data_IF_818837162758
#
_entry.id   IF_818837162758
#
_cell.length_a   1.000
_cell.length_b   1.000
_cell.length_c   1.000
_cell.angle_alpha   90.00
_cell.angle_beta   90.00
_cell.angle_gamma   90.00
#
_symmetry.space_group_name_H-M   'P 1'
#
loop_
_entity.id
_entity.type
_entity.pdbx_description
1 polymer ?
#
# COMPACT_ATOMS: atom_id res chain seq x y z
N UNK A 1 -19.18 -1.72 17.78
CA UNK A 1 -18.55 -3.51 17.90
C UNK A 1 -17.34 -2.68 18.51
N UNK A 2 -16.67 -4.07 19.20
CA UNK A 2 -15.09 -3.44 20.18
C UNK A 2 -13.86 -3.23 19.25
N UNK A 3 -13.11 -2.86 19.70
CA UNK A 3 -11.68 -2.67 19.23
C UNK A 3 -10.99 -3.94 19.29
N UNK A 4 -10.12 -4.87 18.46
CA UNK A 4 -9.45 -5.63 18.76
C UNK A 4 -8.04 -5.71 18.01
N UNK A 5 -6.96 -6.52 18.83
CA UNK A 5 -5.70 -6.38 17.93
C UNK A 5 -5.51 -7.59 17.31
N UNK A 6 -5.14 -7.03 15.95
CA UNK A 6 -5.06 -8.17 15.04
C UNK A 6 -3.61 -8.44 14.33
N UNK A 7 -3.58 -9.34 14.01
CA UNK A 7 -1.97 -9.75 13.29
C UNK A 7 -2.36 -9.92 11.60
N UNK A 8 -1.74 -8.47 11.44
CA UNK A 8 -2.48 -8.70 10.08
C UNK A 8 -1.43 -7.92 8.88
N UNK A 9 -1.69 -7.55 7.76
CA UNK A 9 -0.94 -6.73 6.82
C UNK A 9 -1.33 -5.62 6.13
N UNK A 10 -0.64 -4.57 6.17
CA UNK A 10 -1.29 -3.39 5.60
C UNK A 10 -0.61 -2.81 4.30
N UNK A 11 -0.93 -2.39 3.39
CA UNK A 11 -0.10 -2.17 1.95
C UNK A 11 -0.78 -0.97 1.55
N UNK A 12 0.80 0.26 1.67
CA UNK A 12 -0.25 1.45 0.67
C UNK A 12 0.76 1.56 -0.75
N UNK A 13 -0.33 2.21 -2.02
CA UNK A 13 0.17 1.27 -2.91
C UNK A 13 0.00 3.63 -3.16
N UNK A 14 0.58 4.12 -3.74
CA UNK A 14 0.80 5.21 -4.53
C UNK A 14 1.15 5.26 -5.67
N UNK A 15 0.55 6.26 -6.68
CA UNK A 15 0.45 7.01 -8.36
C UNK A 15 1.75 7.86 -8.42
N UNK A 16 3.12 7.47 -8.63
CA UNK A 16 3.98 7.61 -9.05
C UNK A 16 3.84 8.70 -9.96
N UNK A 17 4.25 10.60 -9.34
CA UNK A 17 3.79 11.37 -10.15
C UNK A 17 2.14 12.08 -10.43
N UNK A 18 1.20 11.49 -9.90
CA UNK A 18 0.16 12.24 -10.16
C UNK A 18 -0.05 13.55 -9.91
N UNK A 19 0.60 13.92 -8.55
CA UNK A 19 0.25 14.90 -8.27
C UNK A 19 0.83 15.91 -9.19
N UNK A 20 1.71 16.25 -10.08
CA UNK A 20 2.19 16.80 -11.75
C UNK A 20 0.80 16.37 -12.45
N UNK A 21 0.70 15.92 -13.19
CA UNK A 21 -0.68 15.33 -13.86
C UNK A 21 -2.10 16.26 -13.69
N UNK A 22 -2.27 16.10 -12.46
CA UNK A 22 -3.72 16.41 -11.55
C UNK A 22 -3.42 18.29 -11.56
N UNK A 23 -2.50 18.68 -11.82
CA UNK A 23 -2.41 20.44 -11.69
C UNK A 23 -2.17 20.97 -13.07
N UNK A 24 -1.88 19.72 -14.36
CA UNK A 24 -1.95 20.31 -15.76
C UNK A 24 -3.41 19.85 -16.46
N UNK A 25 -4.13 18.82 -16.11
CA UNK A 25 -5.37 18.45 -16.48
C UNK A 25 -6.52 18.81 -16.14
N UNK A 26 -7.40 18.60 -16.78
CA UNK A 26 -8.95 19.18 -17.08
C UNK A 26 -9.19 18.35 -15.30
N UNK A 27 -9.81 18.87 -14.70
CA UNK A 27 -10.52 18.06 -13.29
C UNK A 27 -11.41 17.36 -13.59
N UNK A 28 -12.19 16.68 -14.89
CA UNK A 28 -12.97 15.29 -15.40
C UNK A 28 -11.75 14.34 -16.02
N UNK A 29 -10.60 15.34 -16.21
CA UNK A 29 -9.83 14.24 -17.07
C UNK A 29 -9.01 13.31 -15.90
N UNK A 30 -8.61 14.09 -14.64
CA UNK A 30 -8.11 13.57 -13.59
C UNK A 30 -8.65 12.45 -12.84
N UNK A 31 -10.35 12.66 -12.99
CA UNK A 31 -11.26 12.21 -11.92
C UNK A 31 -11.19 10.84 -12.52
N UNK A 32 -11.02 11.04 -14.01
CA UNK A 32 -11.53 9.58 -14.91
C UNK A 32 -10.17 8.93 -14.61
N UNK A 33 -9.35 8.95 -14.89
CA UNK A 33 -7.38 8.36 -14.62
C UNK A 33 -7.57 7.93 -13.69
N UNK A 34 -7.65 8.71 -12.55
CA UNK A 34 -7.94 8.11 -10.83
C UNK A 34 -8.43 7.15 -10.90
N UNK A 35 -9.97 7.32 -11.30
CA UNK A 35 -11.12 5.94 -11.01
C UNK A 35 -10.39 4.84 -11.95
N UNK A 36 -9.58 4.83 -12.96
CA UNK A 36 -9.22 3.81 -14.17
C UNK A 36 -8.34 2.70 -13.36
N UNK A 37 -7.79 3.63 -12.56
CA UNK A 37 -5.92 3.54 -11.55
C UNK A 37 -6.74 2.70 -10.93
N UNK A 38 -7.76 3.31 -9.96
CA UNK A 38 -8.00 2.56 -8.64
C UNK A 38 -8.94 1.33 -8.84
N UNK A 39 -9.44 1.14 -10.07
CA UNK A 39 -10.57 0.10 -10.28
C UNK A 39 -9.19 -1.18 -10.63
N UNK A 40 -8.07 -0.49 -11.36
CA UNK A 40 -7.01 -2.08 -11.82
C UNK A 40 -6.52 -2.15 -10.07
N UNK A 41 -6.50 -1.17 -9.24
CA UNK A 41 -6.12 -1.78 -8.03
C UNK A 41 -6.63 -2.44 -7.17
N UNK A 42 -8.21 -2.20 -6.76
CA UNK A 42 -9.13 -2.44 -6.10
C UNK A 42 -9.49 -4.12 -7.16
N UNK A 43 -9.34 -4.13 -7.63
CA UNK A 43 -9.49 -5.46 -8.40
C UNK A 43 -8.71 -6.92 -8.30
N UNK A 44 -7.09 -6.55 -7.92
CA UNK A 44 -6.25 -6.88 -7.54
C UNK A 44 -6.17 -6.96 -6.12
N UNK A 45 -5.96 -6.25 -5.56
CA UNK A 45 -6.85 -6.58 -4.08
C UNK A 45 -7.87 -7.60 -3.78
N UNK A 46 -8.75 -7.22 -4.18
CA UNK A 46 -9.96 -8.22 -3.75
C UNK A 46 -9.89 -9.56 -3.99
N UNK A 47 -9.33 -9.76 -5.69
CA UNK A 47 -9.00 -11.49 -5.80
C UNK A 47 -7.62 -11.96 -5.00
N UNK A 48 -7.31 -11.19 -3.92
CA UNK A 48 -6.01 -11.72 -2.67
C UNK A 48 -7.48 -11.58 -1.66
N UNK A 49 -8.21 -11.79 -1.78
CA UNK A 49 -9.26 -11.49 -0.22
C UNK A 49 -8.60 -10.31 0.23
N UNK A 50 -8.23 -9.18 -0.16
CA UNK A 50 -7.74 -7.84 0.53
C UNK A 50 -8.83 -7.02 0.96
N UNK A 51 -8.92 -6.24 1.70
CA UNK A 51 -9.98 -5.04 2.27
C UNK A 51 -9.71 -3.80 1.90
N UNK A 52 -10.15 -2.98 0.94
CA UNK A 52 -9.71 -1.72 1.04
C UNK A 52 -10.08 -1.02 2.42
N UNK A 53 -9.12 -0.31 2.67
CA UNK A 53 -9.31 0.59 4.18
C UNK A 53 -10.11 2.06 3.47
N UNK A 54 -9.17 3.02 2.86
CA UNK A 54 -9.27 4.00 2.29
C UNK A 54 -8.65 4.18 1.18
N UNK A 55 -9.54 5.42 0.40
CA UNK A 55 -8.10 6.20 -0.52
C UNK A 55 -7.88 7.61 -0.21
N UNK A 56 -6.70 7.94 -0.20
CA UNK A 56 -6.57 8.74 0.55
C UNK A 56 -4.74 9.77 -0.44
N UNK A 57 -6.27 10.25 -1.26
CA UNK A 57 -5.60 11.66 -2.33
C UNK A 57 -5.40 10.42 -3.55
N UNK A 58 -4.56 9.99 -4.15
CA UNK A 58 -4.14 9.07 -5.14
C UNK A 58 -3.03 7.82 -4.42
N UNK A 59 -3.30 7.58 -3.10
CA UNK A 59 -3.02 7.06 -2.89
C UNK A 59 -4.25 5.47 -2.01
N UNK A 60 -3.70 4.58 -2.03
CA UNK A 60 -4.82 3.67 -1.94
C UNK A 60 -4.43 3.12 -0.58
N UNK A 61 -5.29 2.53 0.60
CA UNK A 61 -4.73 1.98 1.75
C UNK A 61 -5.48 0.24 2.06
N UNK A 62 -4.88 -0.36 1.76
CA UNK A 62 -5.65 -1.93 2.07
C UNK A 62 -5.13 -3.00 3.02
N UNK A 63 -5.71 -3.94 3.69
CA UNK A 63 -5.95 -4.51 4.92
C UNK A 63 -5.79 -5.97 4.37
N UNK A 64 -4.67 -6.88 4.84
CA UNK A 64 -5.16 -8.12 4.41
C UNK A 64 -4.55 -8.76 5.86
N UNK A 65 -6.39 -9.67 5.93
CA UNK A 65 -6.20 -10.78 6.59
C UNK A 65 -6.04 -11.99 7.18
N UNK A 66 -5.99 -13.02 8.09
CA UNK A 66 -6.29 -14.46 8.17
C UNK A 66 -5.19 -14.85 7.66
N UNK A 67 -5.28 -16.02 7.31
CA UNK A 67 -4.46 -16.87 6.33
C UNK A 67 -3.48 -16.49 4.97
N UNK A 68 -2.21 -16.55 5.61
CA UNK A 68 -1.13 -16.13 4.46
C UNK A 68 -1.27 -14.71 4.04
N UNK A 69 -1.53 -13.94 5.39
CA UNK A 69 -2.11 -12.41 4.84
C UNK A 69 -0.98 -11.72 4.51
N UNK A 70 0.02 -11.95 4.66
CA UNK A 70 1.89 -11.02 4.00
C UNK A 70 1.40 -12.14 2.67
N UNK A 71 1.53 -13.09 2.12
CA UNK A 71 2.24 -13.45 0.96
C UNK A 71 0.89 -12.73 -0.11
N UNK A 72 -0.27 -13.42 0.37
CA UNK A 72 -1.53 -12.16 -0.46
C UNK A 72 -1.26 -11.10 -0.63
N UNK A 73 -0.92 -10.11 -0.14
CA UNK A 73 -0.98 -8.68 0.16
C UNK A 73 0.62 -8.66 -0.74
N UNK A 74 2.14 -9.36 -0.86
CA UNK A 74 2.82 -9.40 -1.37
C UNK A 74 2.37 -9.54 -3.73
N UNK A 75 1.66 -10.82 -3.38
CA UNK A 75 1.25 -11.56 -4.73
C UNK A 75 0.28 -10.28 -5.39
N UNK A 76 -0.94 -9.85 -4.61
CA UNK A 76 -1.78 -8.22 -4.89
C UNK A 76 -1.32 -7.47 -5.34
N UNK A 77 0.31 -6.56 -4.56
CA UNK A 77 1.10 -5.83 -5.03
C UNK A 77 2.25 -6.49 -6.30
N UNK A 78 2.14 -7.57 -6.20
CA UNK A 78 2.87 -7.35 -7.87
C UNK A 78 1.87 -7.52 -8.97
N UNK A 79 1.08 -8.22 -8.78
CA UNK A 79 -0.21 -7.83 -9.99
C UNK A 79 -0.74 -6.54 -10.24
N UNK A 80 -0.68 -5.93 -9.22
CA UNK A 80 -1.08 -4.37 -9.53
C UNK A 80 0.06 -3.84 -10.09
N UNK A 81 1.59 -4.16 -9.70
CA UNK A 81 2.57 -3.23 -10.66
C UNK A 81 2.62 -3.69 -11.73
N UNK A 82 2.21 -5.16 -11.96
CA UNK A 82 2.28 -5.92 -13.56
C UNK A 82 0.87 -5.31 -14.46
N UNK A 83 0.06 -4.92 -13.79
CA UNK A 83 -1.17 -4.43 -14.55
C UNK A 83 -1.32 -3.25 -14.81
N UNK A 84 -0.41 -2.31 -13.80
CA UNK A 84 -0.38 -0.61 -14.20
C UNK A 84 0.26 -0.36 -14.90
N UNK A 85 1.86 -0.92 -14.98
CA UNK A 85 2.97 -1.23 -16.02
C UNK A 85 2.27 -1.29 -17.71
N UNK A 86 1.11 -2.42 -17.82
CA UNK A 86 0.66 -2.66 -18.74
C UNK A 86 -0.37 -1.51 -19.08
N UNK A 87 -1.11 -0.25 -18.35
CA UNK A 87 -1.65 0.43 -19.18
C UNK A 87 -0.85 1.26 -20.40
N UNK A 88 -1.83 2.25 -21.05
CA UNK A 88 -1.60 2.70 -22.09
C UNK A 88 -1.16 4.12 -21.18
N UNK A 89 -0.27 4.60 -22.29
CA UNK A 89 0.60 6.30 -21.95
C UNK A 89 -1.06 7.53 -22.27
N UNK A 90 -1.89 7.85 -21.41
CA UNK A 90 -2.93 8.70 -21.42
C UNK A 90 -2.60 10.18 -21.68
N UNK A 91 -2.98 11.48 -21.68
CA UNK A 91 -2.27 12.65 -21.64
C UNK A 91 -1.05 12.68 -21.44
N UNK A 92 -0.56 12.10 -22.23
CA UNK A 92 1.61 12.23 -21.96
C UNK A 92 1.62 11.47 -20.49
N UNK A 93 1.02 10.43 -19.85
CA UNK A 93 0.85 10.05 -18.52
C UNK A 93 1.22 8.69 -18.57
N UNK A 94 2.04 7.80 -17.75
CA UNK A 94 2.11 6.58 -18.07
C UNK A 94 2.62 6.03 -16.58
N UNK A 95 1.30 5.37 -16.17
CA UNK A 95 1.25 5.18 -14.53
C UNK A 95 2.41 4.42 -14.24
N UNK A 96 2.49 4.26 -12.97
CA UNK A 96 3.35 3.64 -11.82
C UNK A 96 2.93 3.85 -11.01
N UNK A 97 3.43 3.00 -10.35
CA UNK A 97 3.47 2.95 -8.40
C UNK A 97 4.00 2.68 -7.67
N UNK A 98 4.59 2.89 -6.68
CA UNK A 98 5.14 2.85 -5.52
C UNK A 98 4.42 2.23 -4.22
N UNK A 99 5.00 1.19 -3.67
CA UNK A 99 4.39 0.57 -2.79
C UNK A 99 4.71 -0.04 -1.58
N UNK A 100 4.59 0.45 -0.11
CA UNK A 100 4.86 -0.29 1.09
C UNK A 100 4.22 -1.35 1.68
N UNK A 101 4.54 -2.48 2.46
CA UNK A 101 4.10 -3.22 3.49
C UNK A 101 4.37 -3.53 3.98
N UNK A 102 3.68 -4.15 5.29
CA UNK A 102 3.95 -3.94 6.61
C UNK A 102 3.31 -5.07 7.13
N UNK A 103 3.57 -5.89 8.39
CA UNK A 103 3.06 -7.04 8.76
C UNK A 103 3.52 -7.10 10.08
N UNK A 104 2.45 -7.19 11.05
CA UNK A 104 2.03 -6.82 12.56
C UNK A 104 1.08 -6.82 13.27
N UNK A 105 1.38 -6.80 14.50
CA UNK A 105 0.14 -6.13 15.30
C UNK A 105 -0.25 -4.76 14.66
N UNK A 106 -1.50 -5.00 14.87
CA UNK A 106 -2.76 -3.61 15.07
C UNK A 106 -3.73 -3.17 15.62
N UNK A 107 -4.46 -2.15 15.61
CA UNK A 107 -6.06 -2.16 16.54
C UNK A 107 -6.45 -2.06 15.63
N UNK A 108 -7.57 -3.26 14.93
CA UNK A 108 -8.82 -2.58 14.81
C UNK A 108 -10.72 -2.53 15.38
N UNK A 109 -10.90 -1.23 14.32
CA UNK A 109 -12.14 -1.06 15.56
C UNK A 109 -12.84 0.31 14.83
N UNK A 110 -13.47 1.06 15.30
CA UNK A 110 -14.03 2.31 14.90
C UNK A 110 -13.98 2.91 15.21
N UNK A 111 -13.03 3.87 14.42
CA UNK A 111 -12.37 5.75 14.93
C UNK A 111 -12.86 6.53 14.47
N UNK A 112 -12.63 7.76 15.44
CA UNK A 112 -13.65 8.68 14.44
C UNK A 112 -14.29 9.46 16.20
N UNK A 113 -15.23 10.38 15.57
CA UNK A 113 -15.84 11.21 16.74
C UNK A 113 -17.47 10.93 16.66
N UNK A 114 -18.01 10.24 18.11
CA UNK A 114 -19.27 9.35 18.35
C UNK A 114 -19.99 11.01 18.18
N UNK A 115 -19.98 11.96 18.06
CA UNK A 115 -20.35 13.88 18.38
C UNK A 115 -20.27 14.22 17.03
N UNK A 116 -19.44 14.27 16.10
CA UNK A 116 -19.79 13.94 14.64
C UNK A 116 -20.60 12.63 13.59
N UNK A 117 -20.67 12.04 14.67
CA UNK A 117 -21.82 10.69 13.93
C UNK A 117 -20.80 10.20 12.77
N UNK A 118 -19.78 10.45 12.92
CA UNK A 118 -18.22 9.81 12.22
C UNK A 118 -17.41 8.84 12.76
N UNK A 119 -17.47 7.38 12.06
CA UNK A 119 -17.03 6.15 13.11
C UNK A 119 -16.21 5.82 11.68
N UNK A 120 -15.21 5.39 11.29
CA UNK A 120 -14.77 4.79 10.47
C UNK A 120 -14.15 3.31 10.62
N UNK A 121 -14.52 2.55 9.89
CA UNK A 121 -13.88 1.09 10.80
C UNK A 121 -12.66 0.87 9.59
N UNK A 122 -11.41 0.71 10.66
CA UNK A 122 -9.99 1.12 10.39
C UNK A 122 -8.76 0.10 11.06
N UNK A 123 -7.94 0.57 10.76
CA UNK A 123 -6.90 -0.26 11.52
C UNK A 123 -5.22 1.03 11.57
N UNK A 124 -4.91 1.11 13.01
CA UNK A 124 -3.79 1.78 13.75
C UNK A 124 -3.01 1.16 14.53
N UNK A 125 -2.03 1.89 14.52
CA UNK A 125 -0.51 1.50 15.05
C UNK A 125 0.53 1.93 14.49
N UNK A 126 1.51 1.39 15.29
CA UNK A 126 3.01 1.80 14.44
C UNK A 126 3.67 0.99 13.59
N UNK A 127 2.46 -0.23 13.35
CA UNK A 127 2.91 -1.31 12.36
C UNK A 127 2.26 -0.55 10.81
N UNK A 128 1.22 0.42 10.99
CA UNK A 128 0.73 0.50 9.62
C UNK A 128 1.35 1.88 9.34
N UNK A 129 2.13 2.90 10.69
CA UNK A 129 2.60 4.17 10.13
C UNK A 129 3.64 3.27 9.45
N UNK A 130 4.50 2.67 9.75
CA UNK A 130 5.65 1.81 9.22
C UNK A 130 5.39 1.26 7.99
N UNK A 131 4.35 0.93 7.57
CA UNK A 131 4.22 0.43 6.11
C UNK A 131 3.74 2.08 4.99
N UNK A 132 3.06 3.08 5.60
CA UNK A 132 3.00 3.97 4.98
C UNK A 132 4.48 4.66 5.14
N UNK A 133 5.56 4.11 5.61
CA UNK A 133 6.85 5.11 5.68
C UNK A 133 7.51 4.38 4.64
N UNK A 134 7.08 2.94 4.87
CA UNK A 134 7.98 2.53 3.50
C UNK A 134 7.55 2.51 2.43
N UNK A 135 6.73 3.29 1.80
CA UNK A 135 5.93 3.63 1.01
C UNK A 135 6.41 4.62 -0.12
N UNK A 136 6.49 5.79 1.43
CA UNK A 136 7.40 7.04 1.21
C UNK A 136 8.80 6.46 0.71
N UNK A 137 9.51 5.92 0.89
CA UNK A 137 10.77 5.32 0.59
C UNK A 137 11.05 4.66 -0.50
N UNK A 138 9.82 4.25 -1.18
CA UNK A 138 10.17 3.11 -2.68
C UNK A 138 10.10 4.15 -3.81
N UNK A 139 11.06 4.02 -4.29
CA UNK A 139 10.83 3.91 -5.66
C UNK A 139 9.91 3.86 -6.52
N UNK A 140 10.02 4.59 -8.33
CA UNK A 140 8.92 4.04 -8.82
C UNK A 140 9.17 2.93 -9.38
N UNK A 141 8.06 2.07 -9.03
CA UNK A 141 7.94 1.02 -10.01
C UNK A 141 8.29 -0.25 -8.87
N UNK A 142 8.97 0.29 -7.27
CA UNK A 142 9.29 -0.80 -6.01
C UNK A 142 7.86 -0.69 -5.40
N UNK A 143 8.20 -2.69 -4.70
CA UNK A 143 7.50 -2.65 -3.60
C UNK A 143 8.29 -3.05 -2.58
N UNK A 144 8.33 -2.41 -1.82
CA UNK A 144 9.35 -2.27 -0.47
C UNK A 144 8.60 -3.23 1.27
N UNK A 145 9.68 -4.09 1.27
CA UNK A 145 8.87 -4.60 2.73
C UNK A 145 10.46 -4.55 3.32
N UNK A 146 9.91 -4.59 4.73
CA UNK A 146 10.96 -4.65 5.62
C UNK A 146 12.01 -6.04 6.05
N UNK A 147 12.96 -6.25 6.65
CA UNK A 147 13.83 -6.96 6.70
C UNK A 147 12.89 -8.37 7.40
N UNK A 148 12.20 -8.05 8.43
CA UNK A 148 11.17 -9.38 8.83
C UNK A 148 10.07 -9.83 8.63
N UNK A 149 9.58 -8.94 6.99
CA UNK A 149 8.74 -9.76 6.54
C UNK A 149 9.52 -10.54 5.19
N UNK A 150 10.60 -10.03 4.63
CA UNK A 150 11.73 -10.36 3.78
C UNK A 150 12.22 -11.84 4.60
N UNK A 151 12.35 -11.95 5.81
CA UNK A 151 12.77 -13.17 6.20
C UNK A 151 11.44 -14.47 6.10
N UNK A 152 10.33 -13.98 6.54
CA UNK A 152 9.51 -14.61 6.11
C UNK A 152 8.94 -15.11 5.10
N UNK A 153 9.42 -14.75 3.72
CA UNK A 153 9.19 -14.44 2.32
C UNK A 153 9.65 -15.00 1.25
N UNK A 154 11.12 -14.77 1.97
CA UNK A 154 12.68 -15.29 0.90
C UNK A 154 12.90 -16.60 0.21
N UNK A 155 11.95 -17.72 1.06
CA UNK A 155 11.56 -18.55 -0.41
C UNK A 155 10.91 -18.61 -1.41
N UNK A 156 9.81 -17.20 -0.97
CA UNK A 156 8.44 -17.66 -1.98
C UNK A 156 8.84 -16.73 -2.96
N UNK A 157 9.27 -15.71 -2.63
CA UNK A 157 9.63 -14.53 -3.53
C UNK A 157 10.97 -14.06 -3.96
N UNK A 158 11.30 -13.50 -5.12
CA UNK A 158 12.52 -13.24 -5.48
C UNK A 158 12.73 -11.59 -4.39
N UNK A 159 13.47 -11.08 -3.76
CA UNK A 159 13.54 -10.13 -3.31
C UNK A 159 15.27 -9.40 -3.34
N UNK A 160 15.49 -8.29 -3.40
CA UNK A 160 16.81 -7.65 -3.30
C UNK A 160 16.86 -6.58 -2.34
N UNK A 161 18.19 -6.78 -2.16
CA UNK A 161 18.44 -5.52 -0.47
C UNK A 161 18.20 -4.23 -1.20
N UNK A 162 17.48 -3.21 -0.33
CA UNK A 162 17.71 -1.63 -0.66
C UNK A 162 19.03 -0.85 0.33
N UNK A 163 18.57 -1.23 1.30
CA UNK A 163 19.53 -0.58 1.74
C UNK A 163 18.69 -0.31 3.64
N UNK A 164 18.87 0.52 4.55
CA UNK A 164 18.62 1.08 5.63
C UNK A 164 17.87 2.04 5.63
N UNK A 165 17.02 2.23 6.03
CA UNK A 165 16.17 3.47 6.16
C UNK A 165 16.27 4.28 8.04
N UNK A 166 15.85 5.11 8.24
CA UNK A 166 15.28 5.38 9.62
C UNK A 166 13.85 5.88 9.65
N UNK A 167 13.08 5.20 10.07
CA UNK A 167 12.01 5.60 10.40
C UNK A 167 11.79 7.02 11.60
N UNK A 168 10.91 7.36 11.58
CA UNK A 168 9.81 8.27 12.07
C UNK A 168 10.21 7.67 13.93
N UNK A 169 10.23 8.68 14.58
CA UNK A 169 10.17 7.86 16.53
C UNK A 169 10.80 6.80 16.11
N UNK A 170 11.71 6.39 15.74
CA UNK A 170 12.83 4.99 15.72
C UNK A 170 14.28 5.11 16.37
N UNK A 171 14.37 4.88 17.34
CA UNK A 171 16.06 4.91 17.46
C UNK A 171 16.58 4.04 16.20
N UNK A 172 16.65 3.01 15.78
CA UNK A 172 17.21 1.71 14.88
C UNK A 172 16.62 2.20 13.48
N UNK A 173 18.10 1.91 12.58
CA UNK A 173 17.47 1.84 11.16
C UNK A 173 16.62 0.78 11.04
N UNK A 174 15.54 0.33 9.78
CA UNK A 174 15.40 -1.05 9.52
C UNK A 174 15.19 -0.94 8.19
N UNK A 175 16.21 -2.15 8.12
CA UNK A 175 16.59 -2.91 6.66
C UNK A 175 15.40 -2.78 6.02
N UNK A 176 15.56 -2.51 4.60
CA UNK A 176 14.08 -2.83 3.25
C UNK A 176 15.05 -3.55 2.27
N UNK A 177 13.85 -4.27 1.56
CA UNK A 177 14.21 -4.62 0.83
C UNK A 177 13.54 -4.39 -0.35
N UNK A 178 13.47 -4.92 -1.79
CA UNK A 178 12.26 -4.59 -2.70
C UNK A 178 11.85 -6.07 -3.29
N UNK A 179 10.61 -6.46 -3.43
CA UNK A 179 10.06 -7.26 -4.12
C UNK A 179 10.05 -7.12 -5.59
N UNK A 180 10.93 -8.27 -6.61
CA UNK A 180 10.84 -8.80 -7.67
C UNK A 180 9.77 -9.14 -8.16
N UNK A 181 9.56 -10.60 -7.49
CA UNK A 181 8.76 -11.46 -8.44
C UNK A 181 8.10 -12.45 -7.36
#
# INVERSE_FOLDING_TARGET
TDNETIDATVVFIDICGFTSISEKEAPDTVVKLLNDYFDVMVKEIIAQNGIIDKFIGDCVMAVFKGDFHLDRAIDASIAIRNSINNLPTENGFSPKVSIGINSGEMISGNIGSATLKRLDFTVIGDTVNTSQRLQSAAGVGQIVIPEKCYEKVKKSFKCEKIGAISLKNKTEEVVIYEVIS
#
